data_IF_785931905169
#
_entry.id   IF_785931905169
#
_cell.length_a   1.000
_cell.length_b   1.000
_cell.length_c   1.000
_cell.angle_alpha   90.00
_cell.angle_beta   90.00
_cell.angle_gamma   90.00
#
_symmetry.space_group_name_H-M   'P 1'
#
loop_
_entity.id
_entity.type
_entity.pdbx_description
1 polymer ?
#
# COMPACT_ATOMS: atom_id res chain seq x y z
N UNK A 1 19.46 2.80 44.52
CA UNK A 1 18.50 2.59 43.22
C UNK A 1 17.10 1.68 43.27
N UNK A 2 16.30 2.20 42.44
CA UNK A 2 15.10 1.40 43.11
C UNK A 2 15.75 0.55 42.14
N UNK A 3 14.78 -0.62 42.23
CA UNK A 3 14.98 -2.52 41.67
C UNK A 3 14.25 -2.07 39.71
N UNK A 4 13.73 -0.99 40.05
CA UNK A 4 13.15 -0.66 38.10
C UNK A 4 14.51 0.20 37.64
N UNK A 5 15.11 0.47 38.22
CA UNK A 5 16.26 1.44 37.25
C UNK A 5 17.53 0.11 37.33
N UNK A 6 18.11 -0.86 38.03
CA UNK A 6 18.83 -1.84 37.63
C UNK A 6 18.05 -2.66 36.52
N UNK A 7 16.96 -3.06 36.59
CA UNK A 7 16.29 -3.65 35.33
C UNK A 7 15.83 -3.18 34.01
N UNK A 8 15.65 -1.62 33.86
CA UNK A 8 16.06 -0.57 32.40
C UNK A 8 17.75 -1.05 32.15
N UNK A 9 18.27 -0.70 33.19
CA UNK A 9 19.87 -0.99 32.72
C UNK A 9 19.70 -1.94 32.00
N UNK A 10 19.80 -3.04 32.74
CA UNK A 10 19.73 -4.51 32.06
C UNK A 10 19.18 -4.93 30.68
N UNK A 11 17.83 -4.23 30.70
CA UNK A 11 17.70 -4.71 28.98
C UNK A 11 18.06 -3.71 28.11
N UNK A 12 18.28 -2.03 28.34
CA UNK A 12 19.16 -1.58 27.70
C UNK A 12 20.32 -2.26 27.28
N UNK A 13 21.31 -2.14 28.39
CA UNK A 13 22.47 -3.05 27.83
C UNK A 13 22.60 -4.36 27.51
N UNK A 14 21.45 -5.30 27.45
CA UNK A 14 21.11 -6.35 26.36
C UNK A 14 20.82 -5.71 24.86
N UNK A 15 20.10 -5.06 24.54
CA UNK A 15 19.67 -4.72 23.61
C UNK A 15 20.96 -3.77 22.98
N UNK A 16 21.58 -3.29 23.43
CA UNK A 16 22.85 -2.63 23.20
C UNK A 16 23.53 -3.73 22.67
N UNK A 17 23.94 -4.40 23.27
CA UNK A 17 25.17 -5.91 22.97
C UNK A 17 24.60 -6.49 21.94
N UNK A 18 22.77 -6.66 21.95
CA UNK A 18 22.22 -7.47 20.52
C UNK A 18 22.29 -6.90 19.25
N UNK A 19 21.93 -5.10 19.37
CA UNK A 19 22.40 -4.50 18.04
C UNK A 19 23.93 -4.65 17.81
N UNK A 20 24.88 -4.50 18.65
CA UNK A 20 26.46 -4.41 18.60
C UNK A 20 26.53 -5.88 17.55
N UNK A 21 26.45 -7.00 18.30
CA UNK A 21 26.47 -8.66 17.50
C UNK A 21 26.04 -8.67 16.42
N UNK A 22 24.46 -8.21 16.45
CA UNK A 22 23.76 -8.50 14.80
C UNK A 22 24.35 -7.48 13.81
N UNK A 23 24.70 -6.31 14.40
CA UNK A 23 25.77 -5.51 13.35
C UNK A 23 26.85 -6.28 12.85
N UNK A 24 27.98 -6.90 13.26
CA UNK A 24 28.54 -6.95 13.65
C UNK A 24 28.80 -8.34 12.87
N UNK A 25 27.90 -9.02 13.23
CA UNK A 25 27.68 -10.72 12.22
C UNK A 25 27.46 -10.23 10.83
N UNK A 26 26.44 -9.54 10.68
CA UNK A 26 25.63 -9.08 9.47
C UNK A 26 26.44 -8.40 8.58
N UNK A 27 27.58 -7.04 9.29
CA UNK A 27 28.66 -6.34 8.38
C UNK A 27 29.77 -7.49 7.84
N UNK A 28 30.14 -8.58 8.53
CA UNK A 28 30.92 -9.77 8.33
C UNK A 28 30.79 -10.59 7.36
N UNK A 29 28.91 -10.68 7.43
CA UNK A 29 29.00 -12.31 6.51
C UNK A 29 28.52 -11.36 4.96
N UNK A 30 28.02 -9.83 5.07
CA UNK A 30 27.79 -9.27 3.87
C UNK A 30 28.29 -9.60 2.53
N UNK A 31 27.21 -10.12 1.89
CA UNK A 31 27.77 -10.08 0.34
C UNK A 31 28.17 -8.99 -0.87
N UNK A 32 27.63 -7.49 0.20
CA UNK A 32 27.65 -6.24 -0.40
C UNK A 32 29.08 -5.83 -0.11
N UNK A 33 30.11 -6.43 0.30
CA UNK A 33 31.25 -6.14 0.61
C UNK A 33 32.12 -5.29 -1.39
N UNK A 34 32.34 -6.26 -1.99
CA UNK A 34 32.05 -5.99 -3.60
C UNK A 34 31.41 -4.91 -4.56
N UNK A 35 30.58 -4.31 -3.76
CA UNK A 35 29.44 -3.70 -4.54
C UNK A 35 29.77 -2.10 -4.40
N UNK A 36 29.90 -1.55 -5.29
CA UNK A 36 29.79 0.07 -4.78
C UNK A 36 29.33 0.76 -3.58
N UNK A 37 29.82 1.80 -3.08
CA UNK A 37 28.87 1.81 -1.85
C UNK A 37 28.59 3.30 -2.41
N UNK A 38 27.54 3.66 -1.73
CA UNK A 38 26.99 5.08 -2.03
C UNK A 38 28.19 6.29 -0.39
N UNK A 39 28.34 7.18 -1.55
CA UNK A 39 29.33 8.28 -0.35
C UNK A 39 28.73 8.79 0.62
N UNK A 40 29.30 8.73 1.82
CA UNK A 40 28.69 9.48 3.02
C UNK A 40 27.77 8.60 3.63
N UNK A 41 26.23 9.00 4.52
CA UNK A 41 25.86 8.61 4.62
C UNK A 41 25.48 8.70 6.64
N UNK A 42 24.14 9.03 6.87
CA UNK A 42 24.48 9.64 8.33
C UNK A 42 24.66 8.38 9.48
N UNK A 43 25.09 9.13 10.54
CA UNK A 43 26.08 7.83 11.17
C UNK A 43 24.76 6.83 11.65
N UNK A 44 23.59 7.05 12.34
CA UNK A 44 22.70 6.68 12.63
C UNK A 44 21.38 6.12 11.43
N UNK A 45 21.11 7.40 10.77
CA UNK A 45 20.12 6.75 9.63
C UNK A 45 20.79 6.29 8.24
N UNK A 46 21.77 6.05 8.32
CA UNK A 46 22.49 5.78 7.12
C UNK A 46 22.09 6.42 5.43
N UNK A 47 22.20 5.80 4.54
CA UNK A 47 21.88 6.69 3.51
C UNK A 47 20.16 6.63 3.19
N UNK A 48 19.28 6.31 3.85
CA UNK A 48 17.87 6.35 4.02
C UNK A 48 17.22 7.60 4.08
N UNK A 49 18.27 8.26 5.05
CA UNK A 49 17.86 9.76 5.68
C UNK A 49 18.40 10.81 4.07
N UNK A 50 19.45 10.35 3.44
CA UNK A 50 19.80 11.36 2.18
C UNK A 50 18.75 11.08 0.97
N UNK A 51 18.49 9.35 1.37
CA UNK A 51 16.99 9.43 0.26
C UNK A 51 15.97 9.93 0.36
N UNK A 52 15.07 10.08 1.66
CA UNK A 52 14.33 11.01 1.94
C UNK A 52 14.05 12.09 2.17
N UNK A 53 15.17 12.33 2.23
CA UNK A 53 15.74 14.13 2.06
C UNK A 53 15.69 14.93 0.91
N UNK A 54 16.19 13.98 -0.46
CA UNK A 54 16.41 14.25 -2.07
C UNK A 54 15.12 14.10 -2.61
N UNK A 55 14.04 14.75 -3.22
CA UNK A 55 12.79 14.80 -3.96
C UNK A 55 13.20 14.09 -5.13
N UNK A 56 12.47 13.42 -5.87
CA UNK A 56 12.31 12.70 -7.49
C UNK A 56 13.21 12.06 -7.46
N UNK A 57 13.94 11.10 -6.22
CA UNK A 57 14.30 10.02 -6.35
C UNK A 57 15.92 10.62 -6.80
N UNK A 58 16.35 11.69 -6.61
CA UNK A 58 18.01 12.26 -6.95
C UNK A 58 18.88 11.67 -6.06
N UNK A 59 18.83 11.50 -4.67
CA UNK A 59 19.80 10.41 -4.41
C UNK A 59 19.66 9.22 -5.04
N UNK A 60 19.35 8.66 -5.52
CA UNK A 60 19.38 7.71 -6.58
C UNK A 60 19.83 7.67 -7.92
N UNK A 61 19.43 8.54 -8.36
CA UNK A 61 19.58 9.27 -9.88
C UNK A 61 21.26 9.60 -9.51
N UNK A 62 21.85 10.23 -8.65
CA UNK A 62 23.19 10.70 -8.38
C UNK A 62 23.97 9.43 -8.12
N UNK A 63 23.59 8.49 -7.45
CA UNK A 63 24.93 7.75 -7.20
C UNK A 63 24.21 6.11 -8.00
N UNK A 64 23.75 5.93 -8.68
CA UNK A 64 23.63 5.34 -9.97
C UNK A 64 24.69 5.82 -11.40
N UNK A 65 24.37 7.03 -11.68
CA UNK A 65 26.04 7.57 -12.10
C UNK A 65 27.13 7.65 -12.10
N UNK A 66 27.38 7.65 -10.58
CA UNK A 66 28.56 7.72 -9.92
C UNK A 66 28.80 5.93 -9.92
N UNK A 67 28.53 5.03 -9.56
CA UNK A 67 28.83 3.89 -8.76
C UNK A 67 28.42 3.22 -10.65
N UNK A 68 27.05 3.17 -10.94
CA UNK A 68 26.82 2.01 -12.09
C UNK A 68 25.56 1.88 -11.81
N UNK A 69 25.28 0.38 -12.20
CA UNK A 69 24.01 -0.15 -12.17
C UNK A 69 23.77 -0.92 -10.65
N UNK A 70 24.96 -0.73 -9.89
CA UNK A 70 24.46 -1.05 -8.76
C UNK A 70 25.18 -0.74 -8.00
N UNK A 71 24.58 -0.39 -6.72
CA UNK A 71 25.16 0.14 -5.00
C UNK A 71 24.61 -0.22 -3.85
N UNK A 72 25.50 -0.24 -2.79
CA UNK A 72 24.95 -0.61 -1.51
C UNK A 72 25.02 0.39 -0.78
N UNK A 73 24.07 0.76 0.12
CA UNK A 73 23.68 1.95 0.47
C UNK A 73 23.57 1.28 2.00
N UNK A 74 23.74 2.24 3.16
CA UNK A 74 24.06 2.04 4.72
C UNK A 74 22.71 1.86 5.32
N UNK A 75 21.70 1.16 5.83
CA UNK A 75 20.29 1.06 6.29
C UNK A 75 20.62 1.87 7.58
N UNK A 76 19.25 2.40 8.09
CA UNK A 76 19.25 3.56 9.15
C UNK A 76 18.80 2.19 10.27
N UNK A 77 18.99 2.93 11.50
CA UNK A 77 18.19 2.41 12.83
C UNK A 77 18.82 1.53 13.04
N UNK A 78 20.36 0.97 12.64
CA UNK A 78 21.35 -0.30 13.00
C UNK A 78 21.01 -1.64 11.98
N UNK A 79 19.79 -1.08 10.67
CA UNK A 79 19.65 -2.28 9.71
C UNK A 79 20.58 -2.47 8.78
N UNK A 80 20.36 -3.48 8.35
CA UNK A 80 21.03 -4.75 6.85
C UNK A 80 21.51 -2.73 6.08
N UNK A 81 22.80 -3.39 5.23
CA UNK A 81 23.01 -2.67 4.22
C UNK A 81 21.96 -2.83 2.82
N UNK A 82 21.52 -2.02 1.98
CA UNK A 82 20.50 -2.16 1.08
C UNK A 82 21.25 -2.31 0.00
N UNK A 83 21.01 -2.72 -1.06
CA UNK A 83 21.19 -3.22 -2.52
C UNK A 83 20.54 -2.24 -3.51
N UNK A 84 20.89 -1.25 -4.10
CA UNK A 84 20.22 -0.53 -5.02
C UNK A 84 21.01 -1.35 -6.09
N UNK A 85 19.25 -1.30 -7.34
CA UNK A 85 19.71 -1.86 -8.30
C UNK A 85 19.19 -1.61 -9.73
N UNK A 86 20.01 -0.76 -10.83
CA UNK A 86 19.45 -0.74 -11.52
C UNK A 86 19.88 -0.94 -13.56
N UNK A 87 20.18 -2.72 -12.92
CA UNK A 87 20.54 -3.47 -14.30
C UNK A 87 19.02 -4.31 -14.50
N UNK A 88 18.60 -4.20 -15.99
CA UNK A 88 17.52 -5.15 -16.22
C UNK A 88 17.72 -6.28 -15.75
N UNK A 89 18.86 -7.24 -16.47
CA UNK A 89 19.20 -8.87 -16.29
C UNK A 89 19.04 -8.73 -14.96
N UNK A 90 19.13 -7.96 -13.53
CA UNK A 90 19.11 -8.18 -12.60
C UNK A 90 17.64 -8.38 -12.32
N UNK A 91 17.03 -7.01 -12.54
CA UNK A 91 15.39 -6.95 -12.41
C UNK A 91 14.87 -8.23 -13.00
N UNK A 92 14.87 -8.48 -14.03
CA UNK A 92 14.69 -9.47 -14.87
C UNK A 92 14.43 -10.92 -13.77
N UNK A 93 15.73 -11.75 -13.24
CA UNK A 93 16.14 -12.28 -12.27
C UNK A 93 15.21 -12.13 -11.25
N UNK A 94 14.99 -10.96 -10.57
CA UNK A 94 14.61 -10.84 -9.58
C UNK A 94 12.36 -11.03 -9.58
N UNK A 95 12.65 -10.06 -10.57
CA UNK A 95 10.60 -9.79 -10.52
C UNK A 95 9.99 -10.64 -11.06
N UNK A 96 10.63 -11.62 -12.14
CA UNK A 96 10.21 -12.45 -13.26
C UNK A 96 10.39 -13.82 -12.95
N UNK A 97 11.87 -14.37 -13.27
CA UNK A 97 12.35 -15.28 -12.97
C UNK A 97 12.07 -16.04 -11.56
N UNK A 98 12.34 -15.26 -10.14
CA UNK A 98 12.67 -15.56 -9.05
C UNK A 98 11.64 -14.49 -7.80
N UNK A 99 10.93 -14.11 -8.34
CA UNK A 99 9.76 -13.22 -7.48
C UNK A 99 9.47 -13.61 -6.42
N UNK A 100 9.43 -15.01 -5.70
CA UNK A 100 9.28 -15.53 -4.62
C UNK A 100 10.78 -15.93 -3.59
N UNK A 101 11.92 -15.58 -4.29
CA UNK A 101 13.09 -15.55 -3.44
C UNK A 101 13.08 -14.27 -2.85
N UNK A 102 12.87 -12.82 -2.92
CA UNK A 102 12.84 -11.76 -2.88
C UNK A 102 11.66 -11.37 -2.08
N UNK A 103 11.18 -12.02 -0.78
CA UNK A 103 9.87 -11.45 -0.05
C UNK A 103 9.81 -10.00 0.09
N UNK A 104 8.81 -9.16 0.33
CA UNK A 104 8.13 -8.12 0.97
C UNK A 104 9.23 -7.59 2.16
N UNK A 105 9.90 -6.11 2.61
CA UNK A 105 10.52 -5.70 4.09
C UNK A 105 9.31 -6.61 4.96
N UNK A 106 10.13 -6.88 6.08
CA UNK A 106 9.17 -7.39 7.35
C UNK A 106 8.26 -5.85 8.14
N UNK A 107 8.54 -5.01 7.48
CA UNK A 107 7.78 -3.89 8.05
C UNK A 107 6.78 -3.36 6.68
N UNK A 108 6.59 -3.43 5.54
CA UNK A 108 5.82 -3.93 4.96
C UNK A 108 4.81 -4.92 4.88
N UNK A 109 4.50 -5.62 5.61
CA UNK A 109 2.95 -6.90 5.71
C UNK A 109 2.43 -6.14 6.93
N UNK A 110 2.95 -5.50 8.11
CA UNK A 110 2.12 -4.65 8.85
C UNK A 110 1.34 -3.71 8.57
N UNK A 111 1.97 -2.38 7.69
CA UNK A 111 1.19 -1.60 7.28
C UNK A 111 0.59 -1.94 6.33
N UNK A 112 0.40 -3.03 5.30
CA UNK A 112 -0.50 -3.67 4.25
C UNK A 112 -1.83 -3.82 5.04
N UNK A 113 -1.44 -4.61 5.69
CA UNK A 113 -2.72 -5.23 6.54
C UNK A 113 -3.66 -4.65 7.13
N UNK A 114 -2.66 -3.76 8.35
CA UNK A 114 -3.22 -2.50 8.70
C UNK A 114 -4.48 -1.46 7.63
N UNK A 115 -3.99 -1.46 6.34
CA UNK A 115 -4.31 -0.19 5.43
C UNK A 115 -5.92 -0.81 4.69
N UNK A 116 -5.04 -2.24 4.29
CA UNK A 116 -5.47 -3.04 3.27
C UNK A 116 -5.80 -4.60 3.60
N UNK A 117 -5.48 -4.89 4.60
CA UNK A 117 -5.45 -6.33 5.31
C UNK A 117 -5.19 -7.51 4.52
N UNK A 118 -5.07 -8.71 4.79
CA UNK A 118 -4.41 -9.56 4.34
C UNK A 118 -4.95 -10.18 2.69
N UNK A 119 -4.73 -8.59 1.89
CA UNK A 119 -5.32 -8.55 0.61
C UNK A 119 -3.55 -9.15 -0.37
N UNK A 120 -3.98 -9.07 -1.95
CA UNK A 120 -2.67 -9.70 -2.39
C UNK A 120 -1.69 -8.91 -2.37
N UNK A 121 -1.62 -7.81 -1.77
CA UNK A 121 -0.34 -6.96 -1.48
C UNK A 121 0.30 -7.33 -0.31
N UNK A 122 -0.01 -7.83 0.42
CA UNK A 122 0.24 -8.43 2.18
C UNK A 122 0.51 -9.91 1.75
N UNK A 123 0.20 -10.71 0.57
CA UNK A 123 0.78 -12.20 0.29
C UNK A 123 2.15 -12.49 -0.27
N UNK A 124 2.09 -13.26 0.19
CA UNK A 124 3.86 -13.84 -0.17
C UNK A 124 3.47 -15.67 -0.77
N UNK A 125 4.44 -15.97 -1.11
CA UNK A 125 4.44 -17.19 -1.82
C UNK A 125 3.55 -17.97 -2.08
N UNK A 126 3.38 -19.01 -1.66
CA UNK A 126 2.16 -20.02 -2.05
C UNK A 126 0.71 -19.32 -1.88
N UNK A 127 0.36 -18.64 -0.52
CA UNK A 127 -0.43 -17.94 -0.54
C UNK A 127 -0.78 -16.90 -1.99
N UNK A 128 0.34 -16.27 -2.12
CA UNK A 128 -0.04 -15.02 -3.34
C UNK A 128 0.00 -15.78 -4.30
N UNK A 129 0.43 -17.10 -4.91
CA UNK A 129 0.22 -17.63 -6.08
C UNK A 129 -1.36 -17.93 -6.44
N UNK A 130 -1.63 -18.40 -4.61
CA UNK A 130 -3.36 -19.04 -4.97
C UNK A 130 -4.34 -17.61 -5.06
N UNK A 131 -4.02 -16.27 -4.57
CA UNK A 131 -4.97 -15.12 -4.74
C UNK A 131 -4.76 -14.44 -5.74
N UNK A 132 -3.48 -14.66 -6.33
CA UNK A 132 -3.38 -14.47 -8.15
C UNK A 132 -4.34 -14.95 -8.68
N UNK A 133 -4.05 -16.62 -8.68
CA UNK A 133 -4.73 -17.28 -9.74
C UNK A 133 -6.24 -17.35 -9.52
N UNK A 134 -6.89 -17.02 -8.47
CA UNK A 134 -8.39 -16.62 -8.32
C UNK A 134 -8.65 -15.45 -8.67
N UNK A 135 -8.36 -14.38 -9.06
CA UNK A 135 -8.49 -13.12 -9.24
C UNK A 135 -7.95 -12.84 -11.05
N UNK A 136 -7.31 -13.90 -11.31
CA UNK A 136 -6.53 -13.61 -13.05
C UNK A 136 -8.20 -13.82 -14.02
N UNK A 137 -9.17 -14.64 -13.79
CA UNK A 137 -10.15 -14.65 -15.07
C UNK A 137 -10.86 -13.68 -14.92
N UNK A 138 -10.73 -12.71 -13.49
CA UNK A 138 -11.70 -11.25 -13.90
C UNK A 138 -10.89 -10.05 -14.23
N UNK A 139 -9.80 -10.41 -15.03
CA UNK A 139 -8.64 -9.56 -15.63
C UNK A 139 -8.71 -9.79 -16.87
N UNK A 140 -9.08 -10.76 -17.32
CA UNK A 140 -8.89 -11.01 -19.18
C UNK A 140 -9.51 -10.11 -19.94
N UNK A 141 -8.62 -10.11 -20.96
CA UNK A 141 -8.47 -9.23 -22.18
C UNK A 141 -10.32 -8.76 -22.28
N UNK A 142 -11.20 -9.63 -22.37
CA UNK A 142 -12.64 -9.60 -22.57
C UNK A 142 -13.23 -8.45 -21.30
N UNK A 143 -13.08 -9.02 -20.25
CA UNK A 143 -13.36 -8.35 -19.31
C UNK A 143 -13.04 -7.01 -19.32
N UNK A 144 -11.75 -6.60 -19.52
CA UNK A 144 -11.19 -5.26 -19.33
C UNK A 144 -12.14 -4.55 -20.50
N UNK A 145 -12.13 -5.07 -21.95
CA UNK A 145 -13.28 -4.27 -22.73
C UNK A 145 -14.38 -4.15 -22.30
N UNK A 146 -14.90 -4.82 -21.61
CA UNK A 146 -16.10 -4.58 -21.04
C UNK A 146 -16.30 -3.64 -20.14
N UNK A 147 -15.41 -3.44 -19.51
CA UNK A 147 -14.90 -2.31 -18.47
C UNK A 147 -15.16 -0.70 -18.99
N UNK A 148 -14.88 -0.77 -20.74
CA UNK A 148 -14.69 0.41 -21.28
C UNK A 148 -15.76 1.12 -21.69
N UNK A 149 -16.81 0.35 -21.02
CA UNK A 149 -18.50 1.41 -20.67
C UNK A 149 -18.71 2.17 -19.60
N UNK A 150 -18.08 1.81 -18.33
CA UNK A 150 -18.06 2.06 -17.12
C UNK A 150 -16.94 3.78 -17.30
N UNK A 151 -15.44 2.83 -18.05
CA UNK A 151 -14.77 4.05 -18.11
C UNK A 151 -15.31 5.66 -18.92
N UNK A 152 -15.80 5.20 -19.96
CA UNK A 152 -16.74 6.14 -20.83
C UNK A 152 -17.83 6.88 -20.03
N UNK A 153 -18.58 6.40 -19.93
CA UNK A 153 -19.52 6.91 -18.72
C UNK A 153 -19.58 7.69 -17.43
N UNK A 154 -18.29 6.98 -17.03
CA UNK A 154 -17.91 7.87 -15.50
C UNK A 154 -17.10 9.41 -16.73
N UNK A 155 -16.62 9.26 -17.30
CA UNK A 155 -15.36 10.46 -18.01
C UNK A 155 -16.58 11.12 -18.23
N UNK A 156 -17.75 10.95 -18.97
CA UNK A 156 -18.77 12.03 -19.43
C UNK A 156 -19.28 12.39 -18.24
N UNK A 157 -19.95 12.19 -17.27
CA UNK A 157 -20.14 12.21 -16.28
C UNK A 157 -19.08 13.55 -15.41
N UNK A 158 -18.30 12.94 -15.56
CA UNK A 158 -16.77 14.12 -14.99
C UNK A 158 -16.76 14.86 -15.79
N UNK A 159 -16.70 15.25 -16.93
CA UNK A 159 -16.49 16.47 -18.05
C UNK A 159 -17.71 17.63 -17.88
N UNK A 160 -19.11 17.20 -17.05
CA UNK A 160 -20.47 17.74 -17.12
C UNK A 160 -20.36 18.17 -15.92
N UNK A 161 -19.65 16.89 -15.13
CA UNK A 161 -19.81 17.70 -13.57
C UNK A 161 -18.41 19.13 -13.06
N UNK A 162 -17.65 18.71 -14.10
CA UNK A 162 -16.23 19.84 -13.80
C UNK A 162 -17.10 21.31 -15.19
N UNK A 163 -17.34 21.12 -16.37
CA UNK A 163 -18.10 22.04 -16.52
C UNK A 163 -19.01 22.83 -15.79
N UNK A 164 -19.64 22.61 -14.96
CA UNK A 164 -21.12 22.99 -13.89
C UNK A 164 -20.14 23.29 -13.02
N UNK A 165 -19.41 22.70 -12.26
CA UNK A 165 -18.15 23.45 -11.40
C UNK A 165 -17.72 24.37 -11.99
N UNK A 166 -17.10 24.95 -12.72
CA UNK A 166 -16.21 26.19 -13.82
C UNK A 166 -17.44 26.91 -14.10
N UNK A 167 -18.39 26.83 -14.20
CA UNK A 167 -19.71 27.69 -14.41
C UNK A 167 -20.41 28.18 -12.98
N UNK A 168 -20.24 27.92 -11.94
CA UNK A 168 -20.51 28.36 -10.37
C UNK A 168 -19.72 29.03 -10.34
N UNK A 169 -20.72 30.26 -10.31
CA UNK A 169 -19.65 31.65 -9.77
C UNK A 169 -19.21 31.87 -8.14
N UNK A 170 -19.07 30.72 -7.53
CA UNK A 170 -18.83 30.66 -6.29
C UNK A 170 -17.03 31.60 -5.57
N UNK A 171 -16.92 32.97 -5.30
CA UNK A 171 -16.58 33.76 -5.02
C UNK A 171 -14.86 33.02 -4.68
N UNK A 172 -14.88 32.19 -4.66
CA UNK A 172 -13.78 30.71 -3.72
C UNK A 172 -13.10 30.41 -4.89
N UNK A 173 -13.24 29.97 -5.79
CA UNK A 173 -12.93 29.69 -7.04
C UNK A 173 -12.43 30.52 -8.00
N UNK A 174 -11.95 31.92 -7.37
CA UNK A 174 -11.41 32.75 -8.69
C UNK A 174 -9.92 33.11 -8.19
N UNK A 175 -9.00 32.15 -8.78
CA UNK A 175 -7.60 32.16 -8.87
C UNK A 175 -7.14 33.57 -8.88
N UNK A 176 -5.94 33.48 -8.90
CA UNK A 176 -5.05 34.66 -8.62
C UNK A 176 -4.71 35.73 -9.64
N UNK A 177 -5.89 35.55 -10.83
CA UNK A 177 -5.84 36.37 -12.11
C UNK A 177 -7.56 36.69 -12.62
N UNK A 178 -8.31 36.32 -11.56
CA UNK A 178 -9.89 37.05 -11.27
C UNK A 178 -11.20 36.71 -11.87
N UNK A 179 -10.23 36.25 -13.69
CA UNK A 179 -10.98 35.74 -14.75
C UNK A 179 -11.11 34.13 -14.49
N UNK A 180 -10.14 33.16 -13.70
CA UNK A 180 -9.24 31.97 -14.52
C UNK A 180 -9.91 31.16 -12.90
N UNK A 181 -11.04 30.04 -12.81
CA UNK A 181 -10.89 29.14 -12.29
C UNK A 181 -9.62 28.10 -11.34
N UNK A 182 -9.18 28.06 -10.44
CA UNK A 182 -8.29 27.28 -10.22
C UNK A 182 -8.88 26.17 -9.17
N UNK A 183 -8.21 24.70 -10.22
CA UNK A 183 -8.89 23.70 -10.07
C UNK A 183 -7.40 22.79 -9.35
N UNK A 184 -7.53 21.75 -8.31
CA UNK A 184 -7.28 20.74 -7.85
C UNK A 184 -7.48 19.74 -8.68
N UNK A 185 -6.86 19.51 -9.97
CA UNK A 185 -6.77 18.17 -10.78
C UNK A 185 -6.48 16.82 -9.72
N UNK A 186 -5.45 16.67 -9.26
CA UNK A 186 -5.28 15.48 -8.44
C UNK A 186 -6.72 14.85 -7.28
N UNK A 187 -7.56 16.11 -6.76
CA UNK A 187 -8.68 15.75 -6.14
C UNK A 187 -9.86 14.92 -7.11
N UNK A 188 -10.08 16.23 -7.93
CA UNK A 188 -10.77 15.31 -9.20
C UNK A 188 -10.46 14.30 -9.97
N UNK A 189 -9.56 13.88 -10.30
CA UNK A 189 -9.09 12.65 -10.59
C UNK A 189 -9.11 11.43 -9.52
N UNK A 190 -8.99 11.46 -9.05
CA UNK A 190 -8.96 10.72 -7.66
C UNK A 190 -10.36 9.99 -7.74
N UNK A 191 -11.59 11.51 -7.56
CA UNK A 191 -12.72 11.11 -7.23
C UNK A 191 -13.08 10.47 -8.56
N UNK A 192 -13.01 10.64 -10.15
CA UNK A 192 -13.62 9.89 -10.83
C UNK A 192 -12.80 8.15 -11.06
N UNK A 193 -11.39 8.26 -10.50
CA UNK A 193 -10.75 7.17 -10.46
C UNK A 193 -11.80 5.90 -9.33
N UNK A 194 -12.20 6.54 -8.08
CA UNK A 194 -12.82 5.90 -7.48
C UNK A 194 -14.14 5.37 -7.84
N UNK A 195 -14.76 6.06 -8.45
CA UNK A 195 -15.92 5.98 -8.90
C UNK A 195 -16.02 4.76 -10.07
N UNK A 196 -15.05 4.91 -11.08
CA UNK A 196 -14.38 4.10 -11.81
C UNK A 196 -14.49 2.36 -10.98
N UNK A 197 -13.30 2.69 -9.98
CA UNK A 197 -13.53 1.30 -9.84
C UNK A 197 -14.01 0.73 -8.78
N UNK A 198 -15.10 1.62 -8.00
CA UNK A 198 -16.52 1.41 -7.30
C UNK A 198 -17.61 0.37 -8.53
N UNK A 199 -17.67 1.16 -9.41
CA UNK A 199 -19.11 1.02 -10.99
C UNK A 199 -17.93 -0.68 -11.63
N UNK A 200 -16.89 -0.39 -11.90
CA UNK A 200 -16.27 -1.89 -12.08
C UNK A 200 -16.11 -2.68 -11.36
N UNK A 201 -15.43 -2.64 -9.99
CA UNK A 201 -14.61 -3.56 -9.29
C UNK A 201 -16.05 -4.33 -8.51
N UNK A 202 -16.73 -3.35 -8.00
CA UNK A 202 -18.05 -3.59 -6.66
C UNK A 202 -19.60 -3.45 -7.05
N UNK A 203 -19.21 -2.80 -8.59
CA UNK A 203 -20.90 -2.73 -9.05
C UNK A 203 -21.57 -1.26 -8.31
N UNK A 204 -20.82 -0.45 -7.60
CA UNK A 204 -21.18 0.45 -6.41
C UNK A 204 -20.75 1.67 -6.94
N UNK A 205 -21.77 2.44 -6.86
CA UNK A 205 -22.05 3.82 -7.51
C UNK A 205 -21.93 4.83 -6.08
N UNK A 206 -20.46 5.59 -6.35
CA UNK A 206 -19.64 6.53 -5.62
C UNK A 206 -20.19 7.56 -5.84
N UNK A 207 -21.05 8.00 -6.75
CA UNK A 207 -22.14 9.35 -7.03
C UNK A 207 -20.52 10.07 -7.20
N UNK A 208 -19.34 9.99 -7.96
CA UNK A 208 -18.14 10.75 -8.36
C UNK A 208 -17.56 11.24 -6.91
N UNK A 209 -16.98 10.58 -5.64
CA UNK A 209 -17.01 11.10 -5.06
C UNK A 209 -17.77 11.79 -3.93
N UNK A 210 -18.87 12.06 -4.20
CA UNK A 210 -19.65 12.87 -3.13
C UNK A 210 -19.86 12.59 -2.06
N UNK A 211 -20.07 10.67 -1.60
CA UNK A 211 -20.48 10.10 -1.01
C UNK A 211 -19.45 9.92 0.43
N UNK A 212 -19.90 9.83 1.35
CA UNK A 212 -19.09 10.48 2.63
C UNK A 212 -18.32 9.16 3.04
N UNK A 213 -18.51 8.52 2.43
CA UNK A 213 -17.54 7.07 2.26
C UNK A 213 -16.43 6.99 1.37
N UNK A 214 -16.98 7.59 -0.32
CA UNK A 214 -15.84 8.18 -1.22
C UNK A 214 -14.34 8.94 -0.60
N UNK A 215 -15.40 10.23 0.12
CA UNK A 215 -14.66 11.17 1.12
C UNK A 215 -13.30 10.43 1.88
N UNK A 216 -14.24 9.57 2.71
CA UNK A 216 -13.36 8.72 3.69
C UNK A 216 -12.11 8.15 3.25
N UNK A 217 -12.33 7.46 1.90
CA UNK A 217 -11.44 6.15 1.96
C UNK A 217 -10.18 7.64 0.39
N UNK A 218 -11.18 8.37 0.07
CA UNK A 218 -9.77 9.58 -0.66
C UNK A 218 -9.31 10.49 0.48
N UNK A 219 -9.85 10.72 1.31
CA UNK A 219 -9.19 12.23 2.80
C UNK A 219 -7.98 10.49 2.96
N UNK A 220 -8.30 9.29 3.37
CA UNK A 220 -7.25 8.77 3.62
C UNK A 220 -6.22 8.38 3.17
N UNK A 221 -6.59 7.82 1.47
CA UNK A 221 -5.19 8.17 0.73
C UNK A 221 -4.43 8.81 0.70
N UNK A 222 -5.00 10.00 0.71
CA UNK A 222 -4.50 11.34 0.61
C UNK A 222 -3.09 11.77 1.96
N UNK A 223 -3.77 10.89 3.40
CA UNK A 223 -3.43 10.92 4.34
C UNK A 223 -2.21 10.18 4.19
N UNK A 224 -1.94 9.47 3.78
CA UNK A 224 -0.85 8.01 3.65
C UNK A 224 0.05 8.54 2.77
N UNK A 225 -0.37 9.41 1.70
CA UNK A 225 1.03 9.50 1.18
C UNK A 225 1.69 10.96 1.68
N UNK A 226 0.73 11.80 2.14
CA UNK A 226 1.58 12.85 3.09
C UNK A 226 2.37 12.26 4.58
N UNK A 227 1.46 11.35 4.75
CA UNK A 227 2.25 10.81 5.99
C UNK A 227 3.91 10.45 5.56
N UNK A 228 3.90 9.60 4.72
CA UNK A 228 4.73 9.34 4.27
C UNK A 228 6.20 10.24 4.40
N UNK A 229 6.21 11.45 3.96
CA UNK A 229 6.20 12.80 3.67
C UNK A 229 6.70 13.02 5.25
N UNK A 230 6.84 12.73 6.22
CA UNK A 230 6.70 13.65 7.85
C UNK A 230 7.89 13.07 8.50
N UNK A 231 8.36 13.25 9.12
CA UNK A 231 9.75 12.10 10.08
C UNK A 231 8.87 11.07 10.50
N UNK A 232 7.47 10.90 11.01
CA UNK A 232 7.02 9.82 11.81
C UNK A 232 7.07 8.79 10.53
N UNK A 233 6.41 9.14 9.46
CA UNK A 233 6.39 8.70 8.06
C UNK A 233 7.68 7.56 7.95
N UNK A 234 8.86 8.78 7.56
CA UNK A 234 10.32 8.10 8.01
C UNK A 234 10.66 7.08 8.90
N UNK A 235 10.38 7.74 10.26
CA UNK A 235 10.70 6.78 11.63
C UNK A 235 10.27 5.18 11.41
N UNK A 236 8.74 5.10 11.41
CA UNK A 236 7.43 4.16 11.57
C UNK A 236 8.46 2.80 11.01
N UNK A 237 8.71 2.94 10.06
CA UNK A 237 9.47 1.37 9.35
C UNK A 237 10.32 1.21 9.69
N UNK A 238 11.11 2.23 9.73
CA UNK A 238 12.72 1.68 9.98
C UNK A 238 12.77 1.40 11.66
N UNK A 239 11.90 1.84 12.59
CA UNK A 239 11.62 0.97 14.08
C UNK A 239 11.19 -0.70 13.42
N UNK A 240 10.21 -0.27 13.17
CA UNK A 240 9.49 -1.80 13.20
C UNK A 240 10.24 -2.58 11.88
N UNK A 241 11.25 -2.28 11.12
CA UNK A 241 12.15 -3.52 10.67
C UNK A 241 12.92 -3.82 12.01
N UNK A 242 13.43 -2.43 12.34
CA UNK A 242 14.64 -2.83 13.53
C UNK A 242 13.97 -4.38 14.42
N UNK A 243 12.81 -3.33 14.78
CA UNK A 243 12.37 -3.90 16.40
C UNK A 243 11.09 -4.59 16.33
N UNK A 244 10.82 -5.71 14.82
CA UNK A 244 9.53 -6.10 14.42
C UNK A 244 8.30 -6.75 15.62
N UNK A 245 9.18 -7.25 16.63
CA UNK A 245 8.52 -7.47 17.68
C UNK A 245 7.18 -6.31 18.45
N UNK A 246 7.41 -5.15 17.95
CA UNK A 246 6.86 -3.82 18.24
C UNK A 246 4.95 -4.20 17.67
N UNK A 247 4.99 -5.08 17.15
CA UNK A 247 3.42 -5.12 16.23
C UNK A 247 2.68 -6.14 16.98
N UNK A 248 3.58 -6.76 18.15
CA UNK A 248 2.82 -7.97 19.18
C UNK A 248 2.42 -7.06 20.58
N UNK A 249 2.89 -5.94 20.23
CA UNK A 249 2.51 -5.30 22.13
C UNK A 249 1.01 -4.32 21.55
N UNK A 250 0.23 -4.78 22.42
CA UNK A 250 -1.52 -4.25 22.77
C UNK A 250 -1.59 -2.48 22.81
N UNK A 251 -0.38 -2.08 21.51
CA UNK A 251 -1.06 -0.10 21.62
C UNK A 251 -1.85 0.22 20.85
N UNK A 252 -2.69 0.51 21.19
CA UNK A 252 -4.21 0.97 20.18
C UNK A 252 -3.52 1.45 18.87
N UNK A 253 -2.44 2.19 19.08
CA UNK A 253 -1.89 3.05 17.82
C UNK A 253 -1.74 1.95 16.39
N UNK A 254 -0.98 1.19 17.04
CA UNK A 254 -0.30 0.31 16.37
C UNK A 254 -1.54 -1.00 15.69
N UNK A 255 -2.33 -1.20 16.35
CA UNK A 255 -3.73 -2.00 16.24
C UNK A 255 -5.39 -1.99 16.09
N UNK A 256 -5.10 -0.05 15.75
CA UNK A 256 -6.15 0.88 14.97
C UNK A 256 -5.78 0.05 13.40
N UNK A 257 -7.37 -0.10 13.01
CA UNK A 257 -7.17 -0.31 11.66
C UNK A 257 -7.18 0.90 10.73
N UNK A 258 -7.15 1.03 9.49
CA UNK A 258 -6.81 2.07 8.80
C UNK A 258 -8.32 2.38 8.16
N UNK A 259 -9.40 3.79 8.12
CA UNK A 259 -10.46 3.74 7.77
C UNK A 259 -10.53 3.31 6.07
N UNK A 260 -9.36 2.86 5.12
CA UNK A 260 -10.45 2.60 3.95
C UNK A 260 -10.32 0.91 3.89
N UNK A 261 -9.28 0.39 5.47
CA UNK A 261 -10.12 -0.91 5.09
C UNK A 261 -11.58 -1.45 6.38
N UNK A 262 -11.75 -0.36 7.13
CA UNK A 262 -13.01 -0.53 7.59
C UNK A 262 -14.33 0.03 7.02
N UNK A 263 -14.26 1.25 6.32
CA UNK A 263 -15.08 1.41 4.96
C UNK A 263 -15.30 0.59 4.18
N UNK A 264 -14.66 -0.22 3.09
CA UNK A 264 -14.33 -1.64 2.20
C UNK A 264 -15.27 -2.56 2.78
N UNK A 265 -14.39 -3.05 4.06
CA UNK A 265 -15.09 -4.21 4.61
C UNK A 265 -16.80 -3.92 4.99
N UNK A 266 -17.27 -2.99 5.11
CA UNK A 266 -17.91 -2.39 5.62
C UNK A 266 -19.44 -2.55 4.38
N UNK A 267 -18.88 -1.71 3.08
CA UNK A 267 -19.36 -1.95 1.93
C UNK A 267 -19.54 -3.36 1.37
N UNK A 268 -18.37 -4.16 1.18
CA UNK A 268 -18.46 -5.27 0.67
C UNK A 268 -19.05 -6.18 1.21
N UNK A 269 -19.56 -6.05 2.77
CA UNK A 269 -20.96 -6.71 3.04
C UNK A 269 -22.07 -6.42 2.97
N UNK A 270 -22.07 -4.86 2.69
CA UNK A 270 -23.94 -4.52 1.99
C UNK A 270 -24.20 -4.84 0.80
N UNK A 271 -23.06 -4.37 -0.02
CA UNK A 271 -23.38 -5.12 -1.63
C UNK A 271 -23.62 -6.37 -1.80
N UNK A 272 -23.06 -7.48 -0.62
CA UNK A 272 -23.13 -8.68 -1.36
C UNK A 272 -24.21 -8.98 -0.60
N UNK A 273 -25.11 -8.46 0.50
CA UNK A 273 -26.12 -9.02 1.20
C UNK A 273 -27.19 -8.59 0.55
N UNK A 274 -27.38 -7.37 0.31
CA UNK A 274 -27.94 -6.78 -1.05
C UNK A 274 -28.36 -7.06 -1.81
N UNK A 275 -27.12 -7.39 -2.84
CA UNK A 275 -27.16 -8.50 -3.92
C UNK A 275 -27.74 -9.70 -3.66
N UNK A 276 -27.66 -10.78 -2.24
CA UNK A 276 -28.37 -11.58 -2.34
C UNK A 276 -30.29 -11.97 -1.91
N UNK A 277 -30.40 -10.45 -1.12
CA UNK A 277 -31.99 -9.98 -1.28
C UNK A 277 -32.43 -10.16 -2.26
N UNK A 278 -31.40 -8.81 -3.52
CA UNK A 278 -32.27 -8.79 -4.40
C UNK A 278 -32.58 -10.16 -5.61
N UNK A 279 -31.64 -11.00 -5.59
CA UNK A 279 -31.95 -12.30 -6.30
C UNK A 279 -32.24 -13.36 -5.54
N UNK A 280 -32.66 -13.61 -4.93
CA UNK A 280 -33.32 -14.78 -4.12
C UNK A 280 -32.29 -15.78 -3.50
N UNK A 281 -30.96 -14.65 -3.16
CA UNK A 281 -29.94 -15.92 -2.55
C UNK A 281 -28.92 -16.45 -3.44
N UNK A 282 -28.84 -16.27 -4.78
CA UNK A 282 -28.03 -16.68 -5.84
C UNK A 282 -27.33 -14.46 -6.01
N UNK A 283 -26.21 -14.79 -5.67
CA UNK A 283 -25.12 -14.10 -6.94
C UNK A 283 -25.42 -13.25 -8.12
N UNK A 284 -25.86 -12.26 -8.90
CA UNK A 284 -25.77 -11.74 -9.92
C UNK A 284 -25.10 -10.57 -10.19
N UNK A 285 -24.49 -10.62 -11.14
CA UNK A 285 -23.71 -9.16 -11.70
C UNK A 285 -22.86 -9.67 -12.54
N UNK A 286 -22.48 -8.65 -13.77
CA UNK A 286 -21.47 -8.34 -14.42
C UNK A 286 -19.80 -7.90 -14.09
N UNK A 287 -19.76 -7.11 -12.37
CA UNK A 287 -18.55 -6.56 -11.30
C UNK A 287 -17.89 -7.39 -11.14
N UNK A 288 -16.41 -7.02 -10.84
CA UNK A 288 -15.62 -7.99 -10.22
C UNK A 288 -15.93 -8.68 -9.34
N UNK A 289 -16.45 -8.15 -8.28
CA UNK A 289 -16.82 -9.08 -6.99
C UNK A 289 -17.63 -10.00 -7.19
N UNK A 290 -18.93 -9.26 -8.05
CA UNK A 290 -20.46 -11.26 -8.44
C UNK A 290 -19.43 -11.87 -9.11
N UNK A 291 -18.49 -11.81 -10.17
CA UNK A 291 -17.51 -12.53 -10.90
C UNK A 291 -16.61 -13.55 -9.95
N UNK A 292 -15.84 -13.35 -9.30
CA UNK A 292 -15.26 -13.63 -8.44
C UNK A 292 -16.02 -14.68 -7.11
N UNK A 293 -17.09 -13.99 -6.73
CA UNK A 293 -17.83 -14.42 -5.74
C UNK A 293 -18.44 -16.43 -6.25
N UNK A 294 -18.96 -15.75 -7.97
CA UNK A 294 -19.38 -16.89 -8.68
C UNK A 294 -18.63 -18.09 -9.03
N UNK A 295 -17.35 -17.14 -9.06
CA UNK A 295 -16.02 -18.52 -9.59
C UNK A 295 -15.73 -19.19 -8.22
N UNK A 296 -15.92 -18.94 -6.70
CA UNK A 296 -15.86 -19.60 -5.59
C UNK A 296 -16.74 -20.42 -5.18
N UNK A 297 -18.18 -19.74 -5.29
CA UNK A 297 -19.51 -20.72 -5.39
C UNK A 297 -19.13 -22.07 -6.06
N UNK A 298 -18.40 -21.73 -7.28
CA UNK A 298 -18.78 -23.00 -7.93
C UNK A 298 -17.43 -23.71 -8.01
N UNK A 299 -16.46 -23.35 -7.24
CA UNK A 299 -15.39 -24.18 -6.72
C UNK A 299 -15.37 -25.20 -5.40
N UNK A 300 -17.11 -24.66 -4.83
CA UNK A 300 -17.16 -25.61 -3.38
C UNK A 300 -16.53 -24.59 -2.30
N UNK A 301 -15.86 -23.39 -2.16
CA UNK A 301 -15.26 -22.93 -0.96
C UNK A 301 -16.24 -22.57 -0.52
N UNK A 302 -16.18 -22.48 1.08
CA UNK A 302 -17.30 -21.96 2.30
C UNK A 302 -16.97 -20.38 2.16
N UNK A 303 -18.22 -20.07 2.53
CA UNK A 303 -18.41 -18.59 2.58
C UNK A 303 -17.12 -17.94 3.37
N UNK A 304 -17.39 -18.13 5.02
CA UNK A 304 -16.47 -17.87 5.39
C UNK A 304 -14.70 -17.28 4.98
N UNK A 305 -14.20 -18.50 3.79
CA UNK A 305 -13.20 -18.22 3.00
C UNK A 305 -13.25 -17.24 1.90
N UNK A 306 -14.70 -17.31 1.80
CA UNK A 306 -15.13 -16.43 0.53
C UNK A 306 -15.06 -14.88 0.94
N UNK A 307 -15.31 -14.53 2.28
CA UNK A 307 -14.71 -13.43 2.60
C UNK A 307 -13.14 -13.55 2.82
N UNK A 308 -12.48 -14.22 3.13
CA UNK A 308 -10.66 -14.40 3.64
C UNK A 308 -10.18 -14.31 2.24
N UNK A 309 -10.88 -14.51 0.44
CA UNK A 309 -10.05 -13.69 -0.61
C UNK A 309 -10.66 -12.43 -0.93
N UNK A 310 -11.23 -12.26 -0.80
CA UNK A 310 -12.23 -10.60 -1.03
C UNK A 310 -12.20 -9.67 0.38
N UNK A 311 -12.00 -10.11 1.20
CA UNK A 311 -11.71 -9.05 2.70
C UNK A 311 -10.63 -9.87 3.47
N UNK A 312 -9.69 -8.55 3.41
CA UNK A 312 -9.39 -8.21 4.23
C UNK A 312 -9.40 -8.84 5.45
N UNK A 313 -8.98 -9.75 6.17
CA UNK A 313 -8.96 -10.07 7.67
C UNK A 313 -10.04 -11.21 8.30
N UNK A 314 -8.84 -12.28 8.85
CA UNK A 314 -9.42 -13.37 9.90
C UNK A 314 -9.03 -12.57 11.02
N UNK A 315 -9.07 -12.45 12.52
CA UNK A 315 -8.23 -12.78 13.57
C UNK A 315 -8.23 -14.38 13.67
N UNK A 316 -7.42 -14.68 13.86
CA UNK A 316 -7.35 -16.27 14.72
C UNK A 316 -6.70 -15.78 16.22
N UNK A 317 -7.12 -16.30 17.05
CA UNK A 317 -7.36 -16.17 17.95
C UNK A 317 -6.39 -17.78 18.22
#
# INVERSE_FOLDING_TARGET
>A
MSPLYIQLFLTASALALYIVIRRWYRSSTSGLKSVPRAAGGHWLWGHEKDAWETPDAGFYIKNFDKCGQAFAMRGGLFSDDILAINDPAALSHMFTKHPYNYPKSVSIRPLVERIMGRSLLWAEGDEHKRQRAALAPVFTHSMVKQMEFNVRDTSERFVDMLKEHISDDEPTNKGTGGDAVEINVVDWTSRATLQIIGSIGLGHDFRLGETDDAKAITQSLHEIATTNMTPAGFIAPLVLRTFPFITNLPIKAIQAQGTIKLVTQRLGKEIVEENRRANCGEIKGKDLLSTLLRLEDARGEQLDRMLDHVSIYHPRL
#
